data_IF_127923476870
#
_entry.id   IF_127923476870
#
_cell.length_a   1.000
_cell.length_b   1.000
_cell.length_c   1.000
_cell.angle_alpha   90.00
_cell.angle_beta   90.00
_cell.angle_gamma   90.00
#
_symmetry.space_group_name_H-M   'P 1'
#
loop_
_entity.id
_entity.type
_entity.pdbx_description
1 polymer ?
#
# COMPACT_ATOMS: atom_id res chain seq x y z
N UNK A 1 27.10 6.89 -17.96
CA UNK A 1 28.04 5.43 -17.56
C UNK A 1 27.68 4.61 -16.78
N UNK A 2 27.87 3.46 -17.12
CA UNK A 2 26.84 2.00 -16.67
C UNK A 2 27.98 2.04 -15.12
N UNK A 3 27.42 1.63 -14.25
CA UNK A 3 27.84 1.37 -13.08
C UNK A 3 28.68 0.56 -12.93
N UNK A 4 30.09 0.03 -12.39
CA UNK A 4 30.80 -1.27 -12.27
C UNK A 4 29.93 -2.23 -11.60
N UNK A 5 29.63 -3.55 -12.70
CA UNK A 5 28.91 -4.83 -11.77
C UNK A 5 27.83 -4.73 -12.04
N UNK A 6 27.01 -3.16 -12.69
CA UNK A 6 25.27 -3.36 -13.02
C UNK A 6 25.23 -4.16 -13.84
N UNK A 7 26.25 -4.88 -15.04
CA UNK A 7 25.59 -5.51 -16.36
C UNK A 7 25.41 -6.83 -15.37
N UNK A 8 26.45 -7.57 -14.75
CA UNK A 8 26.23 -8.71 -13.89
C UNK A 8 25.31 -9.23 -13.25
N UNK A 9 24.84 -7.58 -12.48
CA UNK A 9 23.33 -8.20 -11.79
C UNK A 9 22.20 -7.90 -12.51
N UNK A 10 22.18 -6.95 -13.81
CA UNK A 10 21.15 -7.30 -14.50
C UNK A 10 21.05 -8.50 -15.29
N UNK A 11 22.15 -9.41 -15.78
CA UNK A 11 22.29 -10.63 -16.30
C UNK A 11 21.98 -11.93 -15.31
N UNK A 12 22.18 -11.75 -14.06
CA UNK A 12 21.22 -12.25 -13.20
C UNK A 12 19.54 -12.12 -12.74
N UNK A 13 18.94 -11.00 -13.00
CA UNK A 13 17.72 -10.95 -12.85
C UNK A 13 16.98 -11.95 -14.04
N UNK A 14 17.79 -11.79 -15.70
CA UNK A 14 17.43 -12.29 -16.40
C UNK A 14 17.48 -13.63 -16.45
N UNK A 15 18.69 -13.95 -15.86
CA UNK A 15 18.80 -15.24 -15.70
C UNK A 15 17.42 -16.16 -14.52
N UNK A 16 17.16 -15.19 -13.60
CA UNK A 16 16.28 -15.55 -12.20
C UNK A 16 14.33 -15.30 -12.69
N UNK A 17 14.54 -15.18 -14.17
CA UNK A 17 12.99 -14.75 -14.65
C UNK A 17 12.27 -16.14 -14.47
N UNK A 18 11.03 -16.36 -14.21
CA UNK A 18 10.19 -17.19 -13.96
C UNK A 18 10.62 -18.23 -12.84
N UNK A 19 11.57 -17.47 -12.25
CA UNK A 19 12.33 -18.03 -10.98
C UNK A 19 12.13 -17.47 -9.13
N UNK A 20 11.92 -18.38 -8.12
CA UNK A 20 11.77 -17.50 -7.00
C UNK A 20 12.69 -16.44 -6.58
N UNK A 21 14.15 -16.79 -7.41
CA UNK A 21 14.95 -15.72 -7.26
C UNK A 21 14.71 -14.07 -8.16
N UNK A 22 13.82 -14.15 -9.10
CA UNK A 22 13.55 -12.90 -9.44
C UNK A 22 13.57 -11.97 -8.60
N UNK A 23 12.64 -11.93 -7.31
CA UNK A 23 12.39 -10.26 -6.62
C UNK A 23 13.84 -9.82 -5.61
N UNK A 24 14.75 -11.08 -5.49
CA UNK A 24 15.70 -11.14 -4.91
C UNK A 24 17.06 -10.14 -5.89
N UNK A 25 16.98 -10.69 -7.26
CA UNK A 25 17.76 -10.14 -7.93
C UNK A 25 17.27 -8.42 -8.57
N UNK A 26 16.17 -8.51 -8.22
CA UNK A 26 15.69 -6.74 -8.54
C UNK A 26 16.27 -5.74 -7.42
N UNK A 27 16.17 -6.78 -6.22
CA UNK A 27 16.49 -6.09 -4.96
C UNK A 27 17.67 -5.68 -4.72
N UNK A 28 18.87 -6.80 -5.17
CA UNK A 28 20.16 -6.71 -5.38
C UNK A 28 20.52 -5.44 -6.59
N UNK A 29 20.00 -5.66 -8.06
CA UNK A 29 20.54 -4.70 -8.79
C UNK A 29 19.91 -3.20 -8.21
N UNK A 30 19.00 -3.12 -7.80
CA UNK A 30 18.90 -1.40 -7.21
C UNK A 30 19.06 -1.07 -6.21
N UNK A 31 19.54 -1.85 -5.04
CA UNK A 31 20.40 -1.46 -3.76
C UNK A 31 21.99 -1.31 -4.42
N UNK A 32 22.23 -1.54 -5.91
CA UNK A 32 23.56 -1.77 -6.15
C UNK A 32 23.72 0.27 -6.74
N UNK A 33 22.37 0.33 -7.68
CA UNK A 33 21.65 1.71 -7.85
C UNK A 33 21.67 2.68 -6.94
N UNK A 34 20.78 2.40 -5.82
CA UNK A 34 20.60 3.47 -4.83
C UNK A 34 20.53 2.50 -3.31
N UNK A 35 21.48 2.64 -2.12
CA UNK A 35 21.48 1.92 -1.01
C UNK A 35 19.85 2.10 -0.78
N UNK A 36 19.60 0.63 0.01
CA UNK A 36 18.11 0.79 0.90
C UNK A 36 18.70 -0.11 1.79
N UNK A 37 17.53 -0.02 2.95
CA UNK A 37 17.21 -0.97 3.84
C UNK A 37 16.64 -2.29 3.54
N UNK A 38 15.24 -1.73 3.39
CA UNK A 38 14.65 -3.45 2.85
C UNK A 38 13.45 -2.93 1.72
N UNK A 39 13.01 -4.35 1.35
CA UNK A 39 12.23 -4.24 -0.05
C UNK A 39 11.34 -5.15 0.27
N UNK A 40 9.94 -5.08 0.10
CA UNK A 40 9.00 -5.47 -0.08
C UNK A 40 8.17 -5.76 -1.38
N UNK A 41 7.63 -6.56 -2.02
CA UNK A 41 7.07 -6.42 -3.37
C UNK A 41 5.52 -6.99 -3.03
N UNK A 42 4.51 -5.86 -2.68
CA UNK A 42 3.09 -6.38 -3.10
C UNK A 42 2.21 -6.77 -3.74
N UNK A 43 1.66 -8.03 -4.36
CA UNK A 43 0.67 -7.81 -5.30
C UNK A 43 -0.90 -7.25 -5.14
N UNK A 44 -1.67 -6.57 -6.09
CA UNK A 44 -3.18 -6.04 -5.49
C UNK A 44 -3.92 -6.30 -6.82
N UNK A 45 -5.05 -6.94 -6.68
CA UNK A 45 -6.37 -7.24 -7.79
C UNK A 45 -7.42 -6.13 -6.79
N UNK A 46 -7.90 -5.36 -8.08
CA UNK A 46 -8.53 -4.72 -6.78
C UNK A 46 -8.71 -4.38 -5.73
N UNK A 47 -9.46 -4.24 -5.14
CA UNK A 47 -9.90 -3.65 -3.58
C UNK A 47 -9.24 -5.08 -3.11
N UNK A 48 -8.88 -5.98 -3.25
CA UNK A 48 -8.53 -6.89 -2.24
C UNK A 48 -7.29 -6.72 -1.51
N UNK A 49 -7.35 -7.63 -0.12
CA UNK A 49 -5.69 -7.38 0.45
C UNK A 49 -5.43 -7.40 -0.04
N UNK A 50 -3.81 -7.05 -0.01
CA UNK A 50 -2.35 -7.22 -0.76
C UNK A 50 -2.23 -8.75 -0.70
N UNK A 51 -1.54 -8.94 -1.46
CA UNK A 51 -0.65 -10.50 -1.44
C UNK A 51 0.40 -10.64 -1.38
N UNK A 52 1.24 -10.84 -0.38
CA UNK A 52 2.62 -10.76 -0.31
C UNK A 52 3.29 -11.85 -1.15
N UNK A 53 4.33 -11.37 -2.17
CA UNK A 53 5.19 -12.23 -2.94
C UNK A 53 6.33 -12.59 -3.11
N UNK A 54 7.03 -11.19 -1.96
CA UNK A 54 8.53 -11.07 -1.77
C UNK A 54 8.52 -9.99 -0.75
N UNK A 55 9.32 -10.56 0.89
CA UNK A 55 10.01 -9.63 1.22
C UNK A 55 11.72 -9.88 1.76
N UNK A 56 12.34 -8.62 2.01
CA UNK A 56 13.97 -8.92 2.89
C UNK A 56 13.89 -8.43 4.24
N UNK A 57 12.72 -8.52 5.02
CA UNK A 57 12.56 -8.08 6.18
C UNK A 57 13.16 -9.11 7.62
N UNK A 58 14.07 -9.01 8.17
CA UNK A 58 14.01 -10.01 9.76
C UNK A 58 12.86 -10.11 9.98
N UNK A 59 12.99 -11.42 11.13
CA UNK A 59 11.76 -12.17 11.35
C UNK A 59 10.85 -10.52 12.02
N UNK A 60 11.28 -10.02 13.13
CA UNK A 60 10.48 -8.60 13.64
C UNK A 60 10.64 -7.85 13.09
N UNK A 61 10.74 -7.28 12.02
CA UNK A 61 10.02 -6.79 11.31
C UNK A 61 9.34 -6.91 9.96
N UNK A 62 9.30 -8.18 9.80
CA UNK A 62 8.23 -9.13 9.19
C UNK A 62 6.93 -8.94 9.77
N UNK A 63 6.59 -9.31 11.08
CA UNK A 63 5.41 -8.98 11.43
C UNK A 63 4.75 -7.22 11.44
N UNK A 64 5.71 -6.51 11.44
CA UNK A 64 5.28 -5.41 11.21
C UNK A 64 4.72 -4.97 10.13
N UNK A 65 5.63 -4.99 9.07
CA UNK A 65 5.37 -4.72 7.52
C UNK A 65 4.46 -5.30 6.78
N UNK A 66 4.57 -6.63 7.71
CA UNK A 66 3.67 -7.83 6.76
C UNK A 66 2.43 -8.12 7.15
N UNK A 67 2.70 -9.04 8.23
CA UNK A 67 1.41 -9.39 9.16
C UNK A 67 0.14 -8.44 9.51
N UNK A 68 1.11 -7.40 10.33
CA UNK A 68 0.16 -6.54 11.02
C UNK A 68 -0.36 -5.19 9.95
N UNK A 69 0.48 -5.10 8.94
CA UNK A 69 -0.21 -4.38 7.61
C UNK A 69 -1.23 -4.69 6.82
N UNK A 70 -1.04 -6.22 6.75
CA UNK A 70 -2.22 -7.00 6.10
C UNK A 70 -3.22 -6.84 6.92
N UNK A 71 -3.46 -6.72 8.58
CA UNK A 71 -4.80 -6.95 9.45
C UNK A 71 -5.19 -5.87 9.03
N UNK A 72 -5.03 -5.06 8.36
CA UNK A 72 -6.22 -3.48 8.32
C UNK A 72 -5.58 -2.50 7.73
N UNK A 73 -4.43 -2.08 8.00
CA UNK A 73 -3.42 -0.58 8.14
C UNK A 73 -3.56 -0.30 6.80
N UNK A 74 -3.42 -1.03 5.91
CA UNK A 74 -3.18 -1.41 4.09
C UNK A 74 -4.08 -0.34 3.75
N UNK A 75 -5.12 -0.19 4.38
CA UNK A 75 -6.48 0.53 4.11
C UNK A 75 -6.46 1.66 3.84
N UNK A 76 -5.78 1.97 4.81
CA UNK A 76 -5.08 3.78 4.99
C UNK A 76 -3.53 4.07 4.07
N UNK A 77 -3.21 3.17 3.77
CA UNK A 77 -1.65 2.87 2.63
C UNK A 77 -1.78 4.26 1.53
N UNK A 78 -1.14 5.27 1.44
CA UNK A 78 -1.23 6.13 0.65
C UNK A 78 -0.93 4.98 -0.73
N UNK A 79 0.33 4.33 -0.37
CA UNK A 79 0.51 3.59 -1.52
C UNK A 79 -0.65 2.18 -2.03
N UNK A 80 -1.20 2.20 -1.04
CA UNK A 80 -2.49 0.79 -1.50
C UNK A 80 -3.56 1.22 -1.99
N UNK A 81 -3.91 2.69 -1.43
CA UNK A 81 -4.97 2.97 -1.96
C UNK A 81 -5.02 3.76 -3.60
N UNK A 82 -3.46 4.25 -3.74
CA UNK A 82 -3.02 4.17 -4.92
C UNK A 82 -3.40 2.82 -6.14
N UNK A 83 -2.57 2.02 -5.94
CA UNK A 83 -2.10 0.60 -6.21
C UNK A 83 -3.81 0.25 -6.63
N UNK A 84 -5.18 0.40 -5.70
CA UNK A 84 -6.27 0.14 -6.47
C UNK A 84 -7.37 1.32 -7.42
N UNK A 85 -6.82 1.93 -7.40
CA UNK A 85 -7.30 3.07 -8.42
C UNK A 85 -6.32 3.27 -9.97
N UNK A 86 -6.59 4.14 -10.56
CA UNK A 86 -6.02 4.03 -11.75
C UNK A 86 -4.90 4.96 -11.45
N UNK A 87 -3.24 4.65 -11.33
CA UNK A 87 -2.21 5.07 -11.39
C UNK A 87 -1.85 5.28 -12.19
N UNK A 88 -0.58 6.16 -13.12
CA UNK A 88 0.21 5.40 -14.33
C UNK A 88 1.03 4.70 -13.73
N UNK A 89 1.85 3.77 -14.49
CA UNK A 89 2.79 3.21 -14.06
C UNK A 89 4.49 3.76 -13.69
N UNK A 90 5.02 3.69 -12.90
CA UNK A 90 6.40 4.50 -12.76
C UNK A 90 7.10 4.52 -11.22
N UNK A 91 7.49 4.96 -10.66
CA UNK A 91 8.41 5.47 -9.29
C UNK A 91 7.80 6.52 -8.80
N UNK A 92 7.52 6.10 -7.28
CA UNK A 92 6.98 6.90 -6.62
C UNK A 92 7.42 7.02 -5.29
N UNK A 93 7.89 8.24 -4.72
CA UNK A 93 7.78 8.78 -3.36
C UNK A 93 6.51 8.52 -2.26
N UNK A 94 6.37 8.02 -1.61
CA UNK A 94 5.39 7.86 -0.09
C UNK A 94 4.91 9.40 -0.08
N UNK A 95 5.79 10.01 0.34
CA UNK A 95 5.71 11.86 0.92
C UNK A 95 4.56 12.17 0.08
N UNK A 96 4.94 12.05 -1.66
CA UNK A 96 4.48 12.69 -2.82
C UNK A 96 2.98 12.21 -3.41
N UNK A 97 2.65 11.10 -2.93
CA UNK A 97 1.57 10.73 -2.94
C UNK A 97 0.18 10.72 -1.75
N UNK A 98 1.35 10.84 -0.49
CA UNK A 98 0.35 10.75 0.37
C UNK A 98 -0.80 12.28 0.96
N UNK A 99 -1.76 11.67 1.91
CA UNK A 99 -2.38 13.15 1.53
C UNK A 99 -1.93 14.47 2.54
N UNK A 100 -2.17 15.44 3.29
CA UNK A 100 -1.61 16.90 3.53
C UNK A 100 -1.16 16.77 5.29
N UNK A 101 -2.08 15.54 5.71
CA UNK A 101 -2.05 15.77 6.77
C UNK A 101 -1.47 14.09 7.05
N UNK A 102 -1.21 13.61 6.52
CA UNK A 102 -0.43 11.84 6.71
C UNK A 102 0.31 11.84 7.92
N UNK A 103 1.42 12.60 8.33
CA UNK A 103 2.42 12.51 9.26
C UNK A 103 1.81 13.03 10.09
N UNK A 104 0.77 13.17 10.62
CA UNK A 104 0.30 13.64 11.59
C UNK A 104 -0.92 12.60 12.04
N UNK A 105 -1.10 11.96 11.03
CA UNK A 105 -2.97 11.40 11.18
C UNK A 105 -2.42 9.92 12.27
N UNK A 106 -3.04 9.13 12.37
CA UNK A 106 -3.65 8.07 13.40
C UNK A 106 -2.77 6.82 12.64
N UNK A 107 -3.05 6.56 11.25
CA UNK A 107 -2.05 5.41 10.83
C UNK A 107 -0.74 5.58 11.18
N UNK A 108 -0.46 6.89 10.67
CA UNK A 108 1.33 7.22 10.41
C UNK A 108 1.77 6.85 12.07
N UNK A 109 1.01 7.47 12.91
CA UNK A 109 1.66 7.60 14.56
C UNK A 109 1.29 6.15 15.07
N UNK A 110 0.22 5.17 15.09
CA UNK A 110 0.16 4.34 15.84
C UNK A 110 0.27 2.90 14.62
N UNK A 111 0.65 3.20 13.49
CA UNK A 111 1.52 2.01 12.57
C UNK A 111 2.91 2.02 12.02
N UNK A 112 2.67 3.45 11.06
CA UNK A 112 3.61 3.84 9.97
C UNK A 112 4.97 3.59 10.82
N UNK A 113 4.80 4.77 11.85
CA UNK A 113 5.48 5.26 12.57
C UNK A 113 7.24 4.20 13.22
N UNK A 114 6.43 3.08 13.34
CA UNK A 114 6.75 2.32 14.36
C UNK A 114 7.90 1.01 13.44
N UNK A 115 7.62 1.46 11.86
CA UNK A 115 8.73 1.24 10.72
C UNK A 115 10.06 1.16 11.23
N UNK A 116 10.05 2.82 11.51
CA UNK A 116 11.30 3.79 11.89
C UNK A 116 12.08 3.99 10.19
N UNK A 117 11.49 3.96 9.23
CA UNK A 117 11.73 4.34 8.08
C UNK A 117 11.73 5.94 7.97
N UNK A 118 12.84 6.36 6.99
CA UNK A 118 13.23 7.49 6.48
C UNK A 118 12.48 7.76 5.58
N UNK A 119 11.84 6.84 4.70
CA UNK A 119 11.89 7.39 3.49
C UNK A 119 11.35 5.49 3.16
N UNK A 120 9.84 6.01 2.02
CA UNK A 120 10.01 4.89 1.22
C UNK A 120 9.57 5.23 0.05
N UNK A 121 9.86 4.73 -1.61
CA UNK A 121 9.23 4.71 -2.60
C UNK A 121 9.44 3.41 -2.90
N UNK A 122 8.30 3.64 -4.45
CA UNK A 122 7.96 2.25 -4.60
C UNK A 122 7.73 2.40 -6.58
N UNK A 123 8.34 0.97 -7.16
CA UNK A 123 7.89 0.90 -8.92
C UNK A 123 6.35 0.52 -8.35
N UNK A 124 5.50 0.97 -9.92
CA UNK A 124 3.86 0.47 -9.53
C UNK A 124 4.22 0.12 -10.93
N UNK A 125 3.81 -1.20 -11.02
CA UNK A 125 4.26 -1.73 -12.65
C UNK A 125 2.00 -2.39 -12.63
N UNK A 126 2.04 -2.03 -13.99
CA UNK A 126 0.94 -2.91 -13.94
C UNK A 126 0.88 -4.05 -14.64
N UNK A 127 0.02 -4.80 -14.44
CA UNK A 127 -0.16 -6.28 -14.77
C UNK A 127 -1.78 -6.26 -15.91
N UNK A 128 -2.41 -7.29 -16.75
CA UNK A 128 -2.97 -7.26 -16.80
C UNK A 128 -4.75 -7.68 -15.73
N UNK A 129 -5.76 -7.57 -16.78
CA UNK A 129 -6.88 -7.37 -15.11
C UNK A 129 -6.84 -6.48 -14.39
N UNK A 130 -6.34 -5.73 -14.29
CA UNK A 130 -6.40 -4.26 -13.41
C UNK A 130 -5.48 -4.72 -12.35
N UNK A 131 -4.30 -6.13 -12.18
CA UNK A 131 -3.50 -6.02 -11.35
C UNK A 131 -2.55 -4.94 -10.79
N UNK A 132 -2.04 -5.04 -10.20
CA UNK A 132 -1.06 -4.36 -9.88
C UNK A 132 0.10 -5.08 -8.85
N UNK A 133 1.13 -4.66 -8.98
CA UNK A 133 2.70 -5.16 -8.37
C UNK A 133 3.09 -3.68 -8.14
N UNK A 134 3.83 -3.89 -6.51
CA UNK A 134 4.55 -2.42 -6.37
C UNK A 134 5.49 -2.95 -5.44
N UNK A 135 6.94 -2.79 -6.11
CA UNK A 135 7.83 -3.26 -5.21
C UNK A 135 8.69 -1.74 -4.70
N UNK A 136 8.15 -1.81 -3.11
CA UNK A 136 8.84 -1.07 -2.06
C UNK A 136 10.30 -1.13 -1.93
N UNK A 137 11.09 0.06 -1.98
CA UNK A 137 12.18 0.38 -1.14
C UNK A 137 12.22 1.37 -0.32
N UNK A 138 12.87 0.65 1.00
CA UNK A 138 12.58 1.45 2.02
C UNK A 138 13.64 1.67 2.33
N UNK A 139 14.02 2.91 3.06
CA UNK A 139 15.60 3.61 4.14
C UNK A 139 15.30 4.03 5.55
N UNK A 140 16.01 3.42 6.23
CA UNK A 140 15.84 3.54 7.74
C UNK A 140 16.28 5.12 7.94
N UNK A 141 17.75 5.43 7.08
CA UNK A 141 18.90 6.33 7.79
C UNK A 141 18.45 7.69 7.60
N UNK A 142 17.69 7.73 6.33
CA UNK A 142 17.80 9.08 5.42
C UNK A 142 17.17 9.32 4.19
N UNK A 143 16.12 10.16 3.59
CA UNK A 143 15.63 10.00 2.19
C UNK A 143 16.82 10.26 1.39
N UNK A 144 15.91 9.29 0.47
CA UNK A 144 16.98 9.36 -0.97
C UNK A 144 17.01 10.36 -1.63
N UNK A 145 18.03 11.01 -1.89
CA UNK A 145 18.34 12.03 -2.62
C UNK A 145 17.76 12.30 -3.86
N UNK A 146 17.26 13.98 -5.01
CA UNK A 146 17.08 13.67 -6.31
C UNK A 146 17.57 13.00 -7.01
N UNK A 147 18.95 12.72 -6.70
CA UNK A 147 20.05 11.69 -7.81
C UNK A 147 19.70 10.97 -7.65
N UNK A 148 19.63 10.03 -6.46
CA UNK A 148 19.25 8.09 -6.42
C UNK A 148 17.87 8.08 -6.76
N UNK A 149 16.73 8.67 -6.75
CA UNK A 149 15.44 8.42 -7.22
C UNK A 149 15.59 8.34 -8.68
N UNK A 150 15.63 10.06 -9.40
CA UNK A 150 16.20 9.65 -10.85
C UNK A 150 17.16 8.63 -11.37
N UNK A 151 17.88 8.05 -10.72
CA UNK A 151 18.77 7.06 -11.09
C UNK A 151 17.89 5.89 -11.07
N UNK A 152 17.32 5.45 -9.57
CA UNK A 152 16.38 4.36 -10.04
C UNK A 152 15.17 4.68 -10.85
N UNK A 153 14.23 5.85 -10.50
CA UNK A 153 13.46 6.14 -12.23
C UNK A 153 14.09 5.77 -13.66
N UNK A 154 15.07 5.85 -13.69
CA UNK A 154 15.36 5.56 -14.88
C UNK A 154 15.58 4.15 -15.24
N UNK A 155 15.42 3.53 -14.04
CA UNK A 155 15.81 1.63 -14.22
C UNK A 155 14.31 1.15 -14.37
N UNK A 156 12.59 2.11 -14.81
CA UNK A 156 11.64 1.55 -14.50
C UNK A 156 11.51 0.77 -15.53
N UNK A 157 11.72 1.05 -16.85
CA UNK A 157 11.52 0.38 -17.96
C UNK A 157 12.19 -1.24 -18.05
N UNK A 158 12.95 -1.17 -17.15
CA UNK A 158 13.69 -2.57 -16.80
C UNK A 158 12.91 -3.56 -15.87
N UNK A 159 12.67 -2.99 -14.60
CA UNK A 159 12.19 -3.17 -13.43
C UNK A 159 10.55 -3.80 -14.12
N UNK A 160 9.87 -2.75 -14.80
CA UNK A 160 8.90 -3.02 -15.47
C UNK A 160 8.57 -4.14 -16.17
N UNK A 161 9.53 -4.76 -17.48
CA UNK A 161 9.92 -5.45 -18.24
C UNK A 161 9.64 -6.85 -17.27
N UNK A 162 10.86 -6.89 -16.21
CA UNK A 162 11.27 -8.12 -15.55
C UNK A 162 9.81 -8.77 -14.90
N UNK A 163 9.30 -7.48 -14.11
CA UNK A 163 8.27 -7.54 -13.23
C UNK A 163 6.71 -7.88 -14.15
N UNK A 164 6.60 -7.47 -15.47
CA UNK A 164 5.73 -8.20 -15.99
C UNK A 164 5.73 -9.05 -16.71
N UNK A 165 6.95 -10.20 -17.22
CA UNK A 165 7.06 -11.15 -17.81
C UNK A 165 7.09 -12.10 -16.62
N UNK A 166 7.76 -11.70 -15.30
CA UNK A 166 7.69 -12.80 -14.36
C UNK A 166 5.91 -12.65 -13.48
N UNK A 167 5.65 -12.05 -13.13
CA UNK A 167 4.03 -12.21 -12.88
C UNK A 167 3.04 -12.32 -13.92
N UNK A 168 3.33 -12.55 -15.27
CA UNK A 168 2.49 -12.76 -15.98
C UNK A 168 1.06 -13.48 -15.75
N UNK A 169 0.93 -14.18 -15.13
CA UNK A 169 0.21 -14.63 -14.64
C UNK A 169 -0.95 -14.31 -13.30
N UNK A 170 0.08 -13.82 -12.65
CA UNK A 170 -0.68 -12.80 -11.20
C UNK A 170 -2.15 -12.04 -11.82
N UNK A 171 -2.26 -11.49 -12.77
CA UNK A 171 -3.76 -10.80 -13.29
C UNK A 171 -4.87 -11.71 -13.88
N UNK A 172 -4.25 -12.68 -14.05
CA UNK A 172 -5.45 -14.21 -15.01
C UNK A 172 -6.22 -14.53 -14.13
N UNK A 173 -7.60 -14.68 -14.00
CA UNK A 173 -8.03 -15.23 -13.06
C UNK A 173 -7.93 -16.38 -13.41
N UNK A 174 -8.15 -17.58 -11.63
CA UNK A 174 -7.86 -19.13 -11.70
C UNK A 174 -9.05 -19.54 -12.63
N UNK A 175 -9.65 -18.93 -13.18
CA UNK A 175 -10.94 -19.82 -13.87
C UNK A 175 -10.45 -20.92 -15.06
N UNK A 176 -9.16 -21.11 -15.36
CA UNK A 176 -8.97 -22.12 -16.30
C UNK A 176 -7.64 -22.38 -15.88
N UNK A 177 -7.52 -23.69 -15.32
CA UNK A 177 -6.29 -24.29 -15.22
C UNK A 177 -4.69 -24.41 -15.03
N UNK A 178 -4.54 -23.24 -14.36
CA UNK A 178 -3.12 -22.82 -14.02
C UNK A 178 -2.32 -23.18 -12.51
N UNK A 179 -1.50 -23.89 -12.37
CA UNK A 179 -0.55 -24.04 -11.06
C UNK A 179 -0.50 -23.25 -9.80
N UNK A 180 -1.30 -23.38 -9.17
CA UNK A 180 -1.61 -22.45 -7.73
C UNK A 180 0.00 -22.30 -7.06
N UNK A 181 0.77 -21.28 -7.01
CA UNK A 181 1.23 -21.18 -6.08
C UNK A 181 0.53 -20.04 -5.51
N UNK A 182 0.60 -21.14 -3.88
CA UNK A 182 -0.13 -21.28 -2.85
C UNK A 182 -0.85 -19.68 -2.37
N UNK A 183 -2.42 -19.37 -2.61
CA UNK A 183 -2.65 -18.28 -2.18
C UNK A 183 -3.88 -18.32 -2.01
N UNK A 184 -3.85 -19.39 -0.65
CA UNK A 184 -5.10 -19.12 0.43
C UNK A 184 -5.43 -17.63 0.88
N UNK A 185 -5.98 -16.55 0.39
CA UNK A 185 -6.29 -15.44 0.69
C UNK A 185 -7.99 -15.28 0.82
N UNK A 186 -8.37 -14.99 1.31
CA UNK A 186 -10.14 -14.79 1.23
C UNK A 186 -9.71 -13.66 0.26
N UNK A 187 -10.89 -13.53 -0.18
CA UNK A 187 -11.31 -12.14 -1.20
C UNK A 187 -11.88 -10.98 0.03
N UNK A 188 -11.31 -9.92 -0.05
CA UNK A 188 -11.89 -8.84 0.83
C UNK A 188 -11.83 -7.62 -0.16
N UNK A 189 -12.79 -6.90 -0.21
CA UNK A 189 -12.98 -5.51 -1.25
C UNK A 189 -13.16 -4.94 0.19
N UNK A 190 -11.72 -3.72 -0.19
CA UNK A 190 -12.04 -2.20 0.53
C UNK A 190 -13.32 -1.59 0.78
N UNK A 191 -13.92 -1.48 -0.07
CA UNK A 191 -14.66 -0.86 -0.87
C UNK A 191 -16.47 -1.36 0.50
N UNK A 192 -16.02 -2.47 0.68
CA UNK A 192 -16.83 -3.42 1.68
C UNK A 192 -16.56 -2.50 3.20
N UNK A 193 -15.47 -2.61 2.88
CA UNK A 193 -14.32 -2.18 4.90
C UNK A 193 -14.88 -0.74 5.21
N UNK A 194 -14.63 0.55 4.34
CA UNK A 194 -14.66 1.59 4.37
C UNK A 194 -16.54 1.85 4.29
N UNK A 195 -17.31 1.41 3.83
CA UNK A 195 -18.65 1.02 3.12
C UNK A 195 -19.87 1.16 4.30
N UNK A 196 -18.91 -0.22 5.24
CA UNK A 196 -19.58 -0.86 6.43
C UNK A 196 -19.40 -0.23 7.24
N UNK A 197 -18.57 0.69 7.51
CA UNK A 197 -17.91 1.35 8.84
C UNK A 197 -19.26 2.45 8.99
N UNK A 198 -19.67 2.64 10.23
CA UNK A 198 -20.55 3.20 10.96
C UNK A 198 -22.16 3.17 10.02
N UNK A 199 -22.53 2.32 9.32
CA UNK A 199 -23.83 2.09 8.82
C UNK A 199 -24.71 1.96 10.08
N UNK A 200 -25.62 2.36 9.71
CA UNK A 200 -27.07 2.73 10.45
C UNK A 200 -26.30 3.43 11.65
N UNK A 201 -25.74 4.50 11.48
CA UNK A 201 -25.13 5.45 12.67
C UNK A 201 -24.95 6.73 12.24
N UNK A 202 -24.21 6.69 11.07
CA UNK A 202 -23.95 7.47 10.19
C UNK A 202 -24.53 7.80 8.77
N UNK A 203 -24.26 8.93 8.60
CA UNK A 203 -24.77 9.12 7.17
C UNK A 203 -23.82 8.92 5.85
N UNK A 204 -24.20 8.23 5.00
CA UNK A 204 -23.82 8.82 3.74
C UNK A 204 -22.56 9.53 3.79
N UNK A 205 -22.50 11.06 3.42
CA UNK A 205 -22.12 11.94 3.75
C UNK A 205 -20.84 12.20 5.15
N UNK A 206 -21.38 11.74 5.94
CA UNK A 206 -20.28 11.51 7.16
C UNK A 206 -19.42 10.53 6.87
N UNK A 207 -19.97 9.06 6.69
CA UNK A 207 -19.26 8.06 6.43
C UNK A 207 -17.90 8.73 5.37
N UNK A 208 -18.45 9.27 4.21
CA UNK A 208 -17.32 9.67 3.40
C UNK A 208 -16.26 10.98 4.48
N UNK A 209 -16.33 11.33 4.77
CA UNK A 209 -16.02 12.61 5.35
C UNK A 209 -15.17 11.45 6.46
N UNK A 210 -15.77 10.72 7.57
CA UNK A 210 -14.99 10.13 7.86
C UNK A 210 -13.40 9.25 7.53
N UNK A 211 -13.70 8.37 5.82
CA UNK A 211 -13.11 8.08 5.16
C UNK A 211 -11.73 8.91 4.84
N UNK A 212 -12.22 10.04 4.66
CA UNK A 212 -10.70 10.62 4.21
C UNK A 212 -10.23 11.11 5.45
N UNK A 213 -10.94 11.35 6.77
CA UNK A 213 -10.58 12.05 8.05
C UNK A 213 -9.04 10.61 8.46
N UNK A 214 -9.47 9.60 8.58
CA UNK A 214 -8.91 8.67 8.46
C UNK A 214 -7.65 8.28 7.68
N UNK A 215 -7.75 8.15 6.25
CA UNK A 215 -6.89 8.54 5.24
C UNK A 215 -5.94 9.84 5.71
N UNK A 216 -6.23 10.47 6.35
CA UNK A 216 -5.02 11.59 7.03
C UNK A 216 -5.48 12.94 6.06
N UNK A 217 -6.35 13.49 5.47
CA UNK A 217 -7.08 14.68 4.70
C UNK A 217 -7.11 15.64 5.93
N UNK A 218 -6.54 17.05 5.90
CA UNK A 218 -7.44 17.89 6.16
C UNK A 218 -9.24 18.36 5.83
N UNK A 219 -9.57 19.39 6.78
CA UNK A 219 -10.63 19.56 6.47
C UNK A 219 -10.36 20.66 5.01
N UNK A 220 -9.34 21.24 4.48
CA UNK A 220 -9.19 21.51 3.32
C UNK A 220 -9.09 20.71 2.13
N UNK A 221 -8.52 20.01 2.40
CA UNK A 221 -7.68 18.80 1.50
C UNK A 221 -9.48 18.17 0.99
N UNK A 222 -9.72 17.40 2.11
CA UNK A 222 -11.74 16.58 2.46
C UNK A 222 -12.40 17.35 1.23
N UNK A 223 -12.33 18.75 1.73
CA UNK A 223 -13.75 19.62 1.33
C UNK A 223 -13.30 19.97 -0.51
N UNK A 224 -12.15 20.23 -0.88
CA UNK A 224 -11.83 20.14 -1.76
C UNK A 224 -12.11 19.03 -2.69
N UNK A 225 -11.66 17.80 -2.26
CA UNK A 225 -11.86 16.46 -2.71
C UNK A 225 -13.57 16.45 -2.89
N UNK A 226 -14.47 16.13 -2.34
CA UNK A 226 -15.59 16.55 -1.45
C UNK A 226 -16.15 17.59 -2.35
N UNK A 227 -16.12 18.62 -2.76
CA UNK A 227 -17.06 19.36 -3.49
C UNK A 227 -17.84 20.18 -2.26
N UNK A 228 -17.22 20.66 -1.01
CA UNK A 228 -17.87 21.39 0.20
C UNK A 228 -16.66 22.21 1.15
N UNK A 229 -17.31 23.17 1.67
CA UNK A 229 -16.05 23.99 2.42
C UNK A 229 -15.93 23.10 3.49
N UNK A 230 -14.52 23.77 3.97
CA UNK A 230 -13.85 22.86 5.03
C UNK A 230 -14.67 23.33 6.33
N UNK A 231 -15.44 24.01 6.85
CA UNK A 231 -16.11 24.79 7.89
C UNK A 231 -17.38 23.44 7.49
N UNK A 232 -17.85 23.08 6.63
CA UNK A 232 -18.65 22.04 6.26
C UNK A 232 -18.47 20.47 6.64
N UNK A 233 -16.73 20.28 6.28
CA UNK A 233 -16.33 19.40 6.89
C UNK A 233 -16.63 19.13 8.10
N UNK A 234 -15.61 20.30 9.27
CA UNK A 234 -15.52 20.30 10.01
C UNK A 234 -16.65 20.00 11.08
N UNK A 235 -18.08 20.38 10.80
CA UNK A 235 -19.35 20.23 11.12
C UNK A 235 -19.85 18.85 11.31
N UNK A 236 -19.22 18.14 9.90
CA UNK A 236 -19.56 16.42 9.67
C UNK A 236 -18.74 16.08 11.05
N UNK A 237 -17.52 16.23 11.04
CA UNK A 237 -16.58 15.52 11.58
C UNK A 237 -17.19 15.63 13.61
N UNK A 238 -17.61 16.84 13.67
CA UNK A 238 -18.06 17.01 15.06
C UNK A 238 -19.73 16.32 15.33
N UNK A 239 -20.42 16.10 14.24
CA UNK A 239 -21.22 15.49 14.23
C UNK A 239 -20.94 13.64 13.77
N UNK A 240 -20.05 13.03 13.42
CA UNK A 240 -19.51 12.14 13.58
C UNK A 240 -19.07 11.49 15.03
N UNK A 241 -18.22 12.38 15.88
CA UNK A 241 -17.75 12.18 16.90
C UNK A 241 -18.98 11.96 17.75
N UNK A 242 -20.07 13.02 17.97
CA UNK A 242 -20.85 12.88 18.50
C UNK A 242 -21.58 11.39 18.58
N UNK A 243 -22.29 11.43 17.51
CA UNK A 243 -22.90 10.08 16.94
C UNK A 243 -22.20 8.72 17.10
N UNK A 244 -20.76 8.17 17.45
CA UNK A 244 -20.17 7.49 17.59
C UNK A 244 -19.16 7.27 19.25
N UNK A 245 -20.02 8.39 19.56
CA UNK A 245 -19.86 8.50 21.12
C UNK A 245 -17.79 8.66 21.25
N UNK A 246 -17.25 9.34 20.48
CA UNK A 246 -15.35 9.55 20.49
C UNK A 246 -15.49 11.30 20.72
N UNK A 247 -14.13 11.27 21.05
CA UNK A 247 -13.70 12.56 21.31
C UNK A 247 -12.50 13.13 20.84
N UNK A 248 -11.89 11.87 20.02
CA UNK A 248 -10.42 12.14 19.23
C UNK A 248 -10.71 11.34 17.70
N UNK A 249 -9.79 12.00 17.00
CA UNK A 249 -9.27 11.12 15.64
C UNK A 249 -8.61 9.47 16.33
N UNK A 250 -8.17 9.32 17.37
CA UNK A 250 -7.54 8.03 17.62
C UNK A 250 -9.05 6.96 18.26
N UNK A 251 -9.49 7.71 18.69
CA UNK A 251 -10.55 6.61 18.95
C UNK A 251 -11.74 6.51 17.69
N UNK A 252 -11.69 7.25 16.61
CA UNK A 252 -12.26 7.02 15.24
C UNK A 252 -11.48 5.53 14.68
N UNK A 253 -10.23 6.34 14.68
CA UNK A 253 -9.10 5.05 13.95
C UNK A 253 -9.24 3.82 15.06
N UNK A 254 -9.62 3.73 16.18
CA UNK A 254 -9.74 2.02 16.54
C UNK A 254 -11.05 1.40 16.76
N UNK A 255 -11.88 2.54 16.63
CA UNK A 255 -13.25 1.98 16.11
C UNK A 255 -13.59 1.66 14.68
N UNK A 256 -12.44 1.77 14.08
CA UNK A 256 -12.34 1.49 12.58
C UNK A 256 -11.41 -0.02 12.26
N UNK A 257 -10.52 0.41 13.18
CA UNK A 257 -9.99 -1.38 12.87
C UNK A 257 -10.50 -2.39 13.88
N UNK A 258 -11.41 -2.03 15.12
CA UNK A 258 -12.21 -2.63 15.67
C UNK A 258 -13.23 -3.34 14.77
N UNK A 259 -13.73 -2.75 13.65
CA UNK A 259 -14.73 -3.21 12.80
C UNK A 259 -14.38 -3.97 11.82
N UNK A 260 -13.05 -4.11 11.16
CA UNK A 260 -12.10 -4.57 10.72
C UNK A 260 -12.23 -6.32 11.32
N UNK A 261 -11.63 -6.24 12.58
CA UNK A 261 -11.74 -7.18 13.31
C UNK A 261 -12.88 -8.23 13.15
N UNK A 262 -13.61 -7.68 13.63
CA UNK A 262 -14.88 -8.58 14.01
C UNK A 262 -15.75 -8.92 12.79
N UNK A 263 -15.14 -7.95 11.41
CA UNK A 263 -15.83 -8.83 10.39
C UNK A 263 -15.13 -10.20 10.08
N UNK A 264 -13.39 -9.93 10.11
CA UNK A 264 -12.73 -11.04 10.13
C UNK A 264 -13.45 -12.48 10.70
N UNK A 265 -13.45 -11.94 12.29
CA UNK A 265 -14.25 -13.04 12.78
C UNK A 265 -15.97 -13.76 12.68
N UNK A 266 -16.57 -12.65 11.88
CA UNK A 266 -17.73 -13.13 11.25
C UNK A 266 -17.73 -14.18 10.33
N UNK A 267 -16.60 -14.12 9.18
CA UNK A 267 -16.19 -14.79 8.27
C UNK A 267 -15.80 -16.19 8.56
N UNK A 268 -14.72 -16.17 9.80
CA UNK A 268 -13.92 -17.02 10.27
C UNK A 268 -15.38 -18.48 11.08
N UNK A 269 -16.56 -17.46 11.05
CA UNK A 269 -17.62 -18.47 11.84
C UNK A 269 -18.50 -18.81 10.69
N UNK A 270 -18.95 -18.48 9.73
CA UNK A 270 -20.01 -18.99 8.41
C UNK A 270 -18.94 -19.84 7.52
N UNK A 271 -17.68 -19.95 7.12
CA UNK A 271 -17.17 -21.23 6.44
C UNK A 271 -16.63 -22.30 7.27
#
# INVERSE_FOLDING_TARGET
MIPPGWAALAGAVVAALDSPGLPKGLADLLRHTAPFTYTVVFGYRGPDRPIDLYDDFPPNKRKIFVTDYQAGPYLLDPFYLAAVRPVAPGLYRLRDMAPDRFYQGEYYRNYYAQTGLAEEIAYFVSLPDRAMIVLSLMRAEKPFSQKEFLALEALFPFVAAAVQRHWAAFGVDAGQGGARVGLRGERRSVAHDFGSFGVGILTAREREVAEYTLKGHSAESAGQIMGISPGTVRIHRRNIYAKLRINSQGELFSLFLETLDAAVLKTLQRG
#
